data_IF_942105320425
#
_entry.id   IF_942105320425
#
_cell.length_a   1.000
_cell.length_b   1.000
_cell.length_c   1.000
_cell.angle_alpha   90.00
_cell.angle_beta   90.00
_cell.angle_gamma   90.00
#
_symmetry.space_group_name_H-M   'P 1'
#
loop_
_entity.id
_entity.type
_entity.pdbx_description
1 polymer ?
#
# COMPACT_ATOMS: atom_id res chain seq x y z
N UNK A 1 -5.99 -4.68 21.62
CA UNK A 1 -5.07 -4.55 20.81
C UNK A 1 -5.87 -4.76 18.92
N UNK A 2 -6.88 -6.04 18.91
CA UNK A 2 -7.31 -6.35 17.86
C UNK A 2 -8.33 -4.91 17.39
N UNK A 3 -9.38 -4.28 18.49
CA UNK A 3 -10.20 -2.98 17.62
C UNK A 3 -9.36 -2.33 17.19
N UNK A 4 -8.22 -1.43 17.91
CA UNK A 4 -7.40 -0.64 17.31
C UNK A 4 -6.67 -0.90 15.93
N UNK A 5 -6.09 -1.77 15.78
CA UNK A 5 -5.60 -2.76 14.70
C UNK A 5 -6.85 -2.52 13.21
N UNK A 6 -7.96 -2.91 13.64
CA UNK A 6 -9.32 -2.98 12.83
C UNK A 6 -9.23 -1.61 12.68
N UNK A 7 -9.72 -1.11 13.19
CA UNK A 7 -9.79 0.73 12.46
C UNK A 7 -8.70 1.26 12.00
N UNK A 8 -7.53 0.73 12.44
CA UNK A 8 -6.26 1.47 11.37
C UNK A 8 -6.42 0.75 10.09
N UNK A 9 -6.87 -0.64 10.11
CA UNK A 9 -7.10 -1.26 8.79
C UNK A 9 -8.45 -0.73 7.91
N UNK A 10 -9.46 -0.25 8.22
CA UNK A 10 -10.57 0.21 7.71
C UNK A 10 -10.18 1.90 7.47
N UNK A 11 -9.48 2.46 8.36
CA UNK A 11 -9.09 4.15 8.21
C UNK A 11 -7.92 3.63 7.00
N UNK A 12 -7.32 2.79 6.77
CA UNK A 12 -6.17 2.71 5.72
C UNK A 12 -7.00 2.66 4.59
N UNK A 13 -8.00 1.59 4.23
CA UNK A 13 -8.93 1.34 2.93
C UNK A 13 -9.59 2.82 2.79
N UNK A 14 -10.21 3.33 3.56
CA UNK A 14 -10.66 4.63 3.53
C UNK A 14 -9.28 6.01 3.03
N UNK A 15 -8.79 5.46 3.51
CA UNK A 15 -7.82 6.58 3.36
C UNK A 15 -7.14 6.21 1.71
N UNK A 16 -7.17 4.75 1.12
CA UNK A 16 -6.64 4.60 0.10
C UNK A 16 -7.43 5.19 -1.06
N UNK A 17 -8.52 4.57 -0.68
CA UNK A 17 -10.41 4.98 -1.69
C UNK A 17 -10.29 6.70 -2.04
N UNK A 18 -10.43 7.05 -0.70
CA UNK A 18 -10.24 8.68 -0.66
C UNK A 18 -8.94 9.26 -1.41
N UNK A 19 -7.85 8.93 -1.77
CA UNK A 19 -6.69 9.22 -2.23
C UNK A 19 -7.01 8.73 -3.88
N UNK A 20 -7.44 7.58 -3.88
CA UNK A 20 -7.39 7.28 -5.58
C UNK A 20 -8.72 8.14 -6.17
N UNK A 21 -10.05 8.23 -5.35
CA UNK A 21 -10.75 9.59 -5.61
C UNK A 21 -10.93 10.74 -6.34
N UNK A 22 -9.70 11.03 -4.82
CA UNK A 22 -8.94 12.54 -5.23
C UNK A 22 -8.23 12.74 -5.99
N UNK A 23 -6.89 11.88 -6.42
CA UNK A 23 -6.43 11.91 -7.78
C UNK A 23 -7.03 11.90 -9.15
N UNK A 24 -7.75 10.78 -9.28
CA UNK A 24 -8.91 10.68 -10.64
C UNK A 24 -9.60 11.83 -11.11
N UNK A 25 -10.28 12.94 -9.38
CA UNK A 25 -11.24 13.68 -9.54
C UNK A 25 -10.05 14.53 -10.18
N UNK A 26 -9.42 15.20 -9.29
CA UNK A 26 -8.08 16.34 -9.82
C UNK A 26 -7.84 16.18 -11.43
N UNK A 27 -7.24 15.18 -11.68
CA UNK A 27 -6.86 14.50 -13.36
C UNK A 27 -8.07 14.98 -14.59
N UNK A 28 -8.50 13.81 -14.25
CA UNK A 28 -9.21 13.64 -15.21
C UNK A 28 -11.26 13.92 -14.76
N UNK A 29 -11.43 14.46 -13.74
CA UNK A 29 -12.62 15.15 -13.16
C UNK A 29 -13.69 13.78 -12.99
N UNK A 30 -14.86 14.25 -12.29
CA UNK A 30 -15.66 13.48 -11.42
C UNK A 30 -16.12 12.57 -11.81
N UNK A 31 -16.82 12.84 -13.25
CA UNK A 31 -17.29 12.18 -14.19
C UNK A 31 -16.68 10.76 -14.51
N UNK A 32 -15.62 10.91 -14.96
CA UNK A 32 -14.49 10.23 -15.40
C UNK A 32 -14.46 9.28 -14.19
N UNK A 33 -13.69 10.10 -12.91
CA UNK A 33 -14.26 9.30 -11.62
C UNK A 33 -14.77 8.04 -11.73
N UNK A 34 -16.19 8.48 -11.20
CA UNK A 34 -17.13 7.30 -10.96
C UNK A 34 -17.46 6.68 -12.16
N UNK A 35 -17.13 6.55 -13.47
CA UNK A 35 -17.36 5.74 -14.64
C UNK A 35 -15.88 4.81 -14.56
N UNK A 36 -14.60 5.13 -14.33
CA UNK A 36 -13.73 4.49 -14.20
C UNK A 36 -13.45 3.48 -13.03
N UNK A 37 -14.61 4.13 -11.96
CA UNK A 37 -14.58 2.98 -10.79
C UNK A 37 -15.68 2.36 -11.10
N UNK A 38 -16.55 2.42 -11.72
CA UNK A 38 -17.78 1.64 -11.80
C UNK A 38 -17.39 0.65 -12.53
N UNK A 39 -16.72 0.61 -13.80
CA UNK A 39 -15.85 -0.36 -14.82
C UNK A 39 -14.95 -1.30 -14.00
N UNK A 40 -14.05 -0.60 -12.71
CA UNK A 40 -12.81 -1.31 -12.21
C UNK A 40 -13.36 -1.74 -10.63
N UNK A 41 -14.75 -2.02 -10.37
CA UNK A 41 -14.82 -1.27 -8.91
C UNK A 41 -14.54 -2.66 -7.94
N UNK A 42 -14.46 -3.86 -8.68
CA UNK A 42 -14.53 -5.40 -8.27
C UNK A 42 -12.24 -5.18 -8.00
N UNK A 43 -11.98 -4.55 -8.81
CA UNK A 43 -10.08 -4.78 -8.46
C UNK A 43 -10.18 -3.97 -7.47
N UNK A 44 -10.34 -2.52 -7.74
CA UNK A 44 -10.18 -1.34 -6.68
C UNK A 44 -10.50 -1.66 -5.43
N UNK A 45 -12.14 -2.00 -5.34
CA UNK A 45 -12.53 -2.51 -3.94
C UNK A 45 -11.47 -3.42 -3.20
N UNK A 46 -11.34 -4.59 -4.14
CA UNK A 46 -9.90 -5.59 -3.86
C UNK A 46 -8.91 -6.15 -3.37
N UNK A 47 -8.41 -4.71 -4.13
CA UNK A 47 -6.95 -4.17 -3.72
C UNK A 47 -7.25 -3.14 -1.85
N UNK A 48 -7.84 -2.40 -2.04
CA UNK A 48 -8.32 -1.70 -1.10
C UNK A 48 -8.87 -2.38 0.13
N UNK A 49 -9.58 -3.60 0.41
CA UNK A 49 -9.95 -4.34 1.65
C UNK A 49 -8.86 -5.26 1.50
N UNK A 50 -7.70 -5.38 0.48
CA UNK A 50 -6.33 -6.16 0.77
C UNK A 50 -5.74 -5.43 1.53
N UNK A 51 -5.16 -4.31 1.51
CA UNK A 51 -4.48 -3.09 2.06
C UNK A 51 -4.98 -3.10 3.50
N UNK A 52 -6.40 -2.67 3.52
CA UNK A 52 -6.60 -2.09 5.30
C UNK A 52 -6.35 -3.99 5.91
N UNK A 53 -6.70 -4.78 5.22
CA UNK A 53 -6.15 -6.14 6.00
C UNK A 53 -4.80 -6.20 6.57
N UNK A 54 -3.93 -6.07 5.71
CA UNK A 54 -2.61 -5.58 5.54
C UNK A 54 -2.09 -4.97 6.33
N UNK A 55 -2.87 -3.60 6.47
CA UNK A 55 -2.46 -2.78 7.57
C UNK A 55 -3.02 -2.70 8.90
N UNK A 56 -3.73 -3.12 9.41
CA UNK A 56 -4.54 -4.30 10.13
C UNK A 56 -3.92 -5.11 10.98
N UNK A 57 -3.48 -5.97 10.19
CA UNK A 57 -2.70 -7.14 10.75
C UNK A 57 -1.07 -6.68 11.03
N UNK A 58 -0.50 -5.89 10.01
CA UNK A 58 0.79 -4.93 10.85
C UNK A 58 0.51 -4.33 12.00
N UNK A 59 -0.51 -3.40 11.99
CA UNK A 59 -0.38 -2.56 13.29
C UNK A 59 -0.61 -3.74 14.58
N UNK A 60 -1.54 -4.97 14.21
CA UNK A 60 -1.74 -6.09 15.34
C UNK A 60 -0.02 -6.66 15.70
N UNK A 61 0.71 -7.20 14.85
CA UNK A 61 1.81 -7.62 15.19
C UNK A 61 2.69 -6.45 15.63
N UNK A 62 2.98 -5.15 15.11
CA UNK A 62 3.69 -4.29 15.73
C UNK A 62 3.03 -3.76 17.47
N UNK A 63 2.18 -3.76 17.95
CA UNK A 63 1.35 -4.24 18.90
C UNK A 63 1.89 -5.06 19.83
N UNK A 64 1.50 -6.65 19.22
CA UNK A 64 2.28 -7.32 19.91
C UNK A 64 3.56 -7.72 19.90
N UNK A 65 4.54 -7.23 19.37
CA UNK A 65 5.97 -7.25 19.46
C UNK A 65 6.37 -6.32 20.34
N UNK A 66 6.05 -4.85 20.39
CA UNK A 66 6.06 -3.91 21.50
C UNK A 66 5.81 -4.16 22.76
N UNK A 67 4.91 -5.27 22.86
CA UNK A 67 4.58 -6.01 24.22
C UNK A 67 5.20 -6.67 24.92
N UNK A 68 5.74 -7.88 23.44
CA UNK A 68 6.78 -8.96 24.10
C UNK A 68 7.99 -7.89 24.05
N UNK A 69 8.71 -7.43 23.75
CA UNK A 69 10.13 -6.54 23.50
C UNK A 69 10.35 -5.79 24.50
N UNK A 70 10.62 -6.49 25.15
CA UNK A 70 11.80 -5.01 26.25
C UNK A 70 13.15 -5.10 25.39
N UNK A 71 13.24 -3.85 25.61
CA UNK A 71 14.31 -3.04 25.06
C UNK A 71 15.13 -3.79 23.71
N UNK A 72 16.03 -2.69 22.68
CA UNK A 72 17.16 -3.11 21.88
C UNK A 72 16.19 -4.07 20.73
N UNK A 73 15.75 -3.76 19.66
CA UNK A 73 16.71 -3.67 17.99
C UNK A 73 16.51 -2.98 17.12
N UNK A 74 14.99 -3.04 17.05
CA UNK A 74 13.71 -3.14 16.06
C UNK A 74 13.82 -1.18 15.85
N UNK A 75 13.64 -0.41 16.51
CA UNK A 75 13.23 1.00 16.31
C UNK A 75 14.82 1.43 16.00
N UNK A 76 15.93 1.26 15.92
CA UNK A 76 17.23 1.41 15.62
C UNK A 76 17.31 1.88 13.84
N UNK A 77 17.37 0.36 13.58
CA UNK A 77 17.15 -0.27 11.86
C UNK A 77 16.28 0.48 11.18
N UNK A 78 14.70 0.83 11.40
CA UNK A 78 14.04 0.79 10.61
C UNK A 78 13.65 2.65 9.96
N UNK A 79 14.69 3.43 10.38
CA UNK A 79 14.34 5.21 10.56
C UNK A 79 15.89 5.47 9.29
N UNK A 80 17.07 5.11 9.89
CA UNK A 80 18.15 5.23 9.37
C UNK A 80 18.13 4.98 8.08
N UNK A 81 17.91 3.42 8.01
CA UNK A 81 17.97 3.14 6.43
C UNK A 81 16.72 3.21 5.25
N UNK A 82 15.75 4.10 5.67
CA UNK A 82 14.70 5.03 4.97
C UNK A 82 15.38 6.31 4.81
N UNK A 83 16.06 7.00 5.33
CA UNK A 83 16.99 8.86 5.51
C UNK A 83 18.36 8.29 4.13
N UNK A 84 19.01 7.25 4.69
CA UNK A 84 19.68 6.69 3.42
C UNK A 84 19.72 5.86 2.07
N UNK A 85 18.08 5.38 1.93
CA UNK A 85 18.17 5.17 0.83
C UNK A 85 17.30 6.50 -0.09
N UNK A 86 16.50 7.58 0.73
CA UNK A 86 15.87 8.65 -0.44
C UNK A 86 17.08 9.42 -0.43
N UNK A 87 17.91 9.83 0.75
CA UNK A 87 19.36 10.50 0.15
C UNK A 87 19.76 10.07 -1.30
N UNK A 88 20.55 8.76 -1.61
CA UNK A 88 20.41 8.18 -2.56
C UNK A 88 19.56 8.74 -3.78
N UNK A 89 18.58 8.30 -3.63
CA UNK A 89 17.21 8.56 -4.62
C UNK A 89 16.86 9.85 -4.97
N UNK A 90 17.14 10.65 -4.60
CA UNK A 90 17.22 12.65 -4.36
C UNK A 90 17.94 12.80 -5.39
N UNK A 91 19.12 12.15 -5.99
CA UNK A 91 19.81 12.47 -6.59
C UNK A 91 20.14 12.43 -8.48
N UNK A 92 18.72 11.38 -8.41
CA UNK A 92 18.44 11.12 -9.90
C UNK A 92 17.34 11.85 -10.50
N UNK A 93 16.72 12.49 -9.39
CA UNK A 93 15.38 12.96 -9.66
C UNK A 93 15.67 14.15 -10.45
N UNK A 94 17.10 14.77 -10.68
CA UNK A 94 17.32 16.11 -11.30
C UNK A 94 17.84 15.54 -12.88
N UNK A 95 17.00 14.36 -13.04
CA UNK A 95 17.31 14.57 -14.44
C UNK A 95 16.60 14.19 -14.98
N UNK A 96 15.53 14.42 -14.91
CA UNK A 96 13.85 15.08 -15.96
C UNK A 96 13.81 14.40 -16.98
N UNK A 97 13.66 12.97 -17.03
CA UNK A 97 12.93 11.93 -17.97
C UNK A 97 11.97 12.69 -18.87
N UNK A 98 12.65 12.52 -20.03
CA UNK A 98 11.39 13.34 -21.01
C UNK A 98 10.30 13.24 -20.73
N UNK A 99 9.04 14.03 -20.48
CA UNK A 99 7.90 14.60 -20.85
C UNK A 99 7.30 13.55 -21.67
N UNK A 100 7.60 13.18 -22.81
CA UNK A 100 7.45 11.68 -23.95
C UNK A 100 7.49 10.30 -23.05
N UNK A 101 8.66 10.54 -22.31
CA UNK A 101 8.42 9.14 -21.44
C UNK A 101 7.38 8.55 -20.63
N UNK A 102 7.20 9.83 -20.08
CA UNK A 102 6.35 9.82 -18.78
C UNK A 102 5.03 9.31 -19.49
N UNK A 103 4.61 10.18 -20.60
CA UNK A 103 3.27 9.57 -21.41
C UNK A 103 3.43 7.91 -21.92
N UNK A 104 4.40 7.69 -22.56
CA UNK A 104 4.85 6.37 -23.60
C UNK A 104 4.13 5.30 -21.42
N UNK A 105 5.05 5.52 -20.97
CA UNK A 105 4.54 4.84 -19.91
C UNK A 105 3.36 4.86 -19.08
N UNK A 106 2.80 5.82 -18.60
CA UNK A 106 0.82 6.02 -18.63
C UNK A 106 0.50 5.21 -19.78
N UNK A 107 0.33 5.62 -20.65
CA UNK A 107 -0.14 4.50 -21.98
C UNK A 107 0.37 3.29 -21.58
N UNK A 108 1.72 2.69 -21.45
CA UNK A 108 1.66 1.37 -21.17
C UNK A 108 0.98 0.80 -20.34
N UNK A 109 1.07 1.26 -18.44
CA UNK A 109 0.46 1.12 -17.73
C UNK A 109 -1.63 1.28 -18.01
N UNK A 110 -1.99 1.82 -18.82
CA UNK A 110 -2.96 1.76 -19.49
C UNK A 110 -3.83 0.79 -19.81
N UNK A 111 -2.79 0.17 -20.96
CA UNK A 111 -2.82 -0.49 -21.54
C UNK A 111 -2.75 -2.19 -21.00
N UNK A 112 -2.08 -2.53 -20.28
CA UNK A 112 -1.82 -3.36 -19.21
C UNK A 112 -2.69 -3.38 -17.65
N UNK A 113 -3.45 -2.33 -17.39
CA UNK A 113 -3.57 -2.54 -16.22
C UNK A 113 -4.71 -3.24 -15.20
N UNK A 114 -5.59 -3.94 -16.46
CA UNK A 114 -6.33 -5.02 -16.12
C UNK A 114 -5.12 -6.36 -15.81
N UNK A 115 -4.03 -6.29 -16.31
CA UNK A 115 -2.72 -7.39 -15.73
C UNK A 115 -2.27 -6.99 -14.88
N UNK A 116 -1.80 -5.80 -14.53
CA UNK A 116 -1.30 -4.98 -13.14
C UNK A 116 -1.97 -5.10 -11.93
N UNK A 117 -3.79 -5.13 -11.98
CA UNK A 117 -4.22 -5.50 -11.43
C UNK A 117 -4.29 -6.86 -10.67
N UNK A 118 -4.11 -7.33 -11.44
CA UNK A 118 -4.39 -9.03 -10.86
C UNK A 118 -2.59 -9.21 -10.35
N UNK A 119 -1.79 -8.81 -10.72
CA UNK A 119 -0.66 -9.11 -9.92
C UNK A 119 -1.08 -7.93 -8.40
N UNK A 120 -0.93 -7.03 -8.53
CA UNK A 120 -1.60 -6.11 -7.30
C UNK A 120 -2.32 -7.43 -6.15
N UNK A 121 -3.18 -7.93 -6.31
CA UNK A 121 -4.14 -8.75 -6.08
C UNK A 121 -3.41 -9.96 -5.49
N UNK A 122 -2.71 -10.80 -6.60
CA UNK A 122 -1.74 -11.84 -5.66
C UNK A 122 -0.87 -11.52 -4.56
N UNK A 123 -0.08 -10.03 -5.49
CA UNK A 123 0.72 -9.56 -4.45
C UNK A 123 0.05 -9.30 -2.91
N UNK A 124 -0.73 -8.86 -3.07
CA UNK A 124 -1.75 -8.52 -1.71
C UNK A 124 -2.20 -9.51 -0.99
N UNK A 125 -2.50 -10.57 -1.49
CA UNK A 125 -2.78 -11.83 -0.89
C UNK A 125 -1.84 -12.61 -0.43
N UNK A 126 -0.20 -12.68 -1.10
CA UNK A 126 0.95 -13.08 -0.21
C UNK A 126 1.14 -11.88 0.58
N UNK A 127 1.31 -10.94 0.73
CA UNK A 127 1.54 -9.83 1.70
C UNK A 127 0.69 -10.19 3.27
N UNK A 128 -0.94 -10.63 2.89
CA UNK A 128 -1.54 -10.91 4.10
C UNK A 128 -1.37 -12.11 4.73
N UNK A 129 -0.64 -13.48 3.77
CA UNK A 129 -0.54 -14.56 4.06
C UNK A 129 0.83 -14.17 5.01
N UNK A 130 1.93 -13.80 4.45
CA UNK A 130 3.11 -13.65 5.27
C UNK A 130 2.56 -13.02 6.71
N UNK A 131 1.76 -12.14 6.79
CA UNK A 131 1.76 -11.90 8.12
C UNK A 131 1.28 -11.85 9.37
N UNK A 132 0.45 -12.82 8.31
CA UNK A 132 -0.35 -13.73 9.37
C UNK A 132 -0.02 -15.00 9.89
N UNK A 133 1.09 -15.24 8.86
CA UNK A 133 2.15 -16.70 9.05
C UNK A 133 3.09 -15.72 10.44
N UNK A 134 3.49 -14.84 9.99
CA UNK A 134 4.31 -14.30 11.75
C UNK A 134 3.76 -14.16 12.78
N UNK A 135 2.16 -13.49 12.36
CA UNK A 135 1.57 -13.60 13.75
C UNK A 135 1.49 -14.94 14.34
N UNK A 136 0.84 -15.75 13.68
CA UNK A 136 0.97 -17.41 14.14
C UNK A 136 2.41 -17.75 14.99
N UNK A 137 3.03 -18.14 14.00
CA UNK A 137 4.80 -18.05 14.69
C UNK A 137 5.08 -17.52 16.15
N UNK A 138 4.80 -16.10 16.31
CA UNK A 138 4.31 -14.98 17.76
C UNK A 138 3.89 -15.30 18.43
N UNK A 139 2.81 -15.79 18.22
CA UNK A 139 1.92 -16.56 18.90
C UNK A 139 1.62 -18.08 19.65
N UNK A 140 2.82 -19.08 19.31
CA UNK A 140 2.92 -19.90 19.58
C UNK A 140 3.83 -20.03 20.76
N UNK A 141 3.45 -20.16 21.60
CA UNK A 141 4.36 -20.34 23.39
C UNK A 141 5.74 -21.31 22.62
#
# INVERSE_FOLDING_TARGET
MIFRSTIKGLAGTAALLGVYFGIVTLVSGWSFAISQFSQSWYFVAGLAIGFGIQIGLYSYLKSAVRKGASKSVVAVSGTTSTVAMISCCAHYLTNMLPIVGIAGVITLIGQYQTELFWFGIIANAIGIGYIANRIIKFSKP
#
